data_IF_339723984362
#
_entry.id   IF_339723984362
#
_cell.length_a   1.000
_cell.length_b   1.000
_cell.length_c   1.000
_cell.angle_alpha   90.00
_cell.angle_beta   90.00
_cell.angle_gamma   90.00
#
_symmetry.space_group_name_H-M   'P 1'
#
loop_
_entity.id
_entity.type
_entity.pdbx_description
1 polymer ?
#
# COMPACT_ATOMS: atom_id res chain seq x y z
N UNK A 1 -3.29 -33.97 5.56
CA UNK A 1 -3.85 -32.67 5.21
C UNK A 1 -4.21 -32.00 6.47
N UNK A 2 -3.18 -30.61 6.44
CA UNK A 2 -3.68 -30.11 7.79
C UNK A 2 -4.72 -28.29 7.22
N UNK A 3 -5.62 -28.46 8.11
CA UNK A 3 -6.39 -27.24 8.10
C UNK A 3 -5.93 -25.92 8.09
N UNK A 4 -5.66 -25.01 6.63
CA UNK A 4 -5.34 -23.88 7.02
C UNK A 4 -6.85 -23.20 6.94
N UNK A 5 -6.58 -22.09 8.10
CA UNK A 5 -8.57 -21.02 7.96
C UNK A 5 -8.19 -20.66 7.19
N UNK A 6 -9.19 -20.48 6.09
CA UNK A 6 -9.37 -19.38 4.83
C UNK A 6 -9.77 -17.94 5.46
N UNK A 7 -7.75 -17.76 5.50
CA UNK A 7 -8.23 -16.09 6.49
C UNK A 7 -8.35 -15.31 4.76
N UNK A 8 -9.63 -14.57 4.95
CA UNK A 8 -9.57 -13.46 3.93
C UNK A 8 -8.46 -12.48 3.09
N UNK A 9 -7.47 -12.98 2.40
CA UNK A 9 -6.51 -12.20 2.24
C UNK A 9 -6.38 -11.24 0.91
N UNK A 10 -7.57 -10.40 1.64
CA UNK A 10 -7.51 -9.23 0.70
C UNK A 10 -9.25 -8.40 0.86
N UNK A 11 -9.69 -7.41 1.45
CA UNK A 11 -10.85 -6.77 1.63
C UNK A 11 -10.30 -4.92 0.90
N UNK A 12 -11.18 -4.60 0.10
CA UNK A 12 -11.27 -3.14 -0.25
C UNK A 12 -12.51 -2.60 0.12
N UNK A 13 -12.66 -1.66 0.71
CA UNK A 13 -13.74 -0.73 0.96
C UNK A 13 -13.27 0.72 0.84
N UNK A 14 -14.53 1.22 0.18
CA UNK A 14 -14.77 2.81 -0.73
C UNK A 14 -15.54 3.26 0.71
N UNK A 15 -15.24 4.02 1.76
CA UNK A 15 -16.09 4.62 2.48
C UNK A 15 -15.97 6.50 1.73
N UNK A 16 -17.32 6.58 1.99
CA UNK A 16 -17.57 7.71 1.70
C UNK A 16 -18.44 8.30 2.92
N UNK A 17 -17.86 10.01 2.96
CA UNK A 17 -18.01 11.55 4.08
C UNK A 17 -17.10 10.96 5.02
N UNK A 18 -15.89 10.27 5.23
CA UNK A 18 -14.90 10.24 6.53
C UNK A 18 -14.02 11.31 7.14
N UNK A 19 -15.05 11.24 8.71
CA UNK A 19 -15.08 12.45 9.56
C UNK A 19 -13.93 11.78 10.19
N UNK A 20 -12.68 12.90 10.22
CA UNK A 20 -11.43 13.07 11.11
C UNK A 20 -11.79 14.38 12.14
N UNK A 21 -12.05 13.46 13.28
CA UNK A 21 -11.90 14.61 14.37
C UNK A 21 -10.53 14.71 15.15
N UNK A 22 -9.77 15.83 15.43
CA UNK A 22 -8.76 16.30 16.36
C UNK A 22 -9.02 16.29 17.38
N UNK A 23 -9.08 15.80 18.48
CA UNK A 23 -9.87 15.78 20.17
C UNK A 23 -9.06 17.15 20.48
N UNK A 24 -7.38 17.23 20.37
CA UNK A 24 -6.61 18.14 20.27
C UNK A 24 -6.84 19.67 20.04
N UNK A 25 -7.40 19.78 18.75
CA UNK A 25 -7.78 21.18 18.31
C UNK A 25 -9.12 21.33 17.76
N UNK A 26 -10.10 20.37 18.51
CA UNK A 26 -11.48 20.26 17.90
C UNK A 26 -12.00 20.59 16.49
N UNK A 27 -10.93 20.23 15.50
CA UNK A 27 -11.25 20.21 14.03
C UNK A 27 -11.70 19.68 13.55
N UNK A 28 -12.66 19.50 12.90
CA UNK A 28 -13.00 18.39 11.88
C UNK A 28 -13.04 18.81 10.22
N UNK A 29 -12.27 17.39 9.85
CA UNK A 29 -12.49 17.52 8.68
C UNK A 29 -13.05 15.98 7.57
N UNK A 30 -13.75 16.48 6.42
CA UNK A 30 -14.23 15.28 5.81
C UNK A 30 -13.66 14.81 4.43
N UNK A 31 -13.70 14.23 4.04
CA UNK A 31 -12.90 13.28 2.74
C UNK A 31 -13.72 12.19 2.76
N UNK A 32 -13.59 11.73 1.27
CA UNK A 32 -14.02 10.11 0.82
C UNK A 32 -12.48 9.65 0.35
N UNK A 33 -12.47 8.41 1.26
CA UNK A 33 -11.66 7.41 1.21
C UNK A 33 -11.57 6.09 0.28
N UNK A 34 -10.95 5.69 -0.24
CA UNK A 34 -10.73 4.54 -0.44
C UNK A 34 -9.59 3.62 0.25
N UNK A 35 -10.12 2.43 1.27
CA UNK A 35 -9.92 1.97 2.61
C UNK A 35 -9.23 0.75 1.80
N UNK A 36 -8.49 0.01 1.58
CA UNK A 36 -7.53 -0.90 1.65
C UNK A 36 -7.42 -1.40 2.60
N UNK A 37 -8.02 -2.48 3.53
CA UNK A 37 -7.08 -3.49 4.32
C UNK A 37 -6.12 -4.68 3.61
N UNK A 38 -4.97 -4.08 3.19
CA UNK A 38 -4.54 -5.40 2.86
C UNK A 38 -3.80 -6.26 3.50
N UNK A 39 -4.54 -7.32 4.04
CA UNK A 39 -3.77 -8.11 4.71
C UNK A 39 -2.63 -9.55 3.56
N UNK A 40 -1.75 -8.60 3.23
CA UNK A 40 -0.98 -9.61 2.43
C UNK A 40 -0.21 -11.21 3.44
N UNK A 41 -1.61 -11.86 3.90
CA UNK A 41 -1.14 -12.85 4.67
C UNK A 41 -0.26 -13.97 4.10
N UNK A 42 -0.78 -13.83 2.72
CA UNK A 42 0.19 -15.05 2.00
C UNK A 42 2.01 -14.92 1.80
N UNK A 43 2.01 -13.32 2.22
CA UNK A 43 3.60 -12.96 2.12
C UNK A 43 4.08 -12.96 3.69
N UNK A 44 3.25 -13.30 4.22
CA UNK A 44 3.71 -13.53 5.85
C UNK A 44 4.48 -14.61 6.29
N UNK A 45 5.43 -14.49 6.92
CA UNK A 45 6.36 -15.89 6.94
C UNK A 45 5.83 -16.42 8.57
N UNK A 46 5.59 -15.66 9.45
CA UNK A 46 5.54 -16.08 10.45
C UNK A 46 3.83 -16.80 10.95
N UNK A 47 3.05 -16.42 9.57
CA UNK A 47 1.82 -17.05 10.12
C UNK A 47 1.97 -19.02 9.70
N UNK A 48 2.38 -19.12 8.55
CA UNK A 48 2.18 -20.57 8.03
C UNK A 48 3.81 -21.09 8.81
N UNK A 49 3.22 -22.70 9.06
CA UNK A 49 4.22 -23.67 10.16
C UNK A 49 5.67 -24.10 8.92
N UNK A 50 4.87 -24.14 7.72
CA UNK A 50 6.06 -24.05 6.41
C UNK A 50 5.60 -22.15 5.73
N UNK A 51 6.62 -21.74 6.00
CA UNK A 51 6.41 -20.57 5.31
C UNK A 51 6.86 -20.39 3.42
N UNK A 52 6.16 -19.58 3.14
CA UNK A 52 6.75 -19.54 1.64
C UNK A 52 8.20 -18.88 1.22
N UNK A 53 8.27 -19.24 0.24
CA UNK A 53 10.03 -18.61 0.32
C UNK A 53 10.04 -17.50 -0.07
N UNK A 54 10.87 -16.47 0.38
CA UNK A 54 10.38 -14.45 0.17
C UNK A 54 10.55 -14.75 -1.07
N UNK A 55 10.78 -14.65 -2.25
CA UNK A 55 10.22 -14.50 -3.56
C UNK A 55 8.75 -14.70 -3.84
N UNK A 56 8.13 -15.92 -3.42
CA UNK A 56 7.12 -15.93 -3.24
C UNK A 56 6.15 -15.16 -2.43
N UNK A 57 7.11 -14.44 -1.50
CA UNK A 57 6.22 -13.75 -0.54
C UNK A 57 5.95 -12.17 -1.48
N UNK A 58 7.31 -12.00 -2.19
CA UNK A 58 7.54 -10.54 -2.91
C UNK A 58 6.06 -10.92 -4.11
N UNK A 59 6.09 -11.32 -4.56
CA UNK A 59 5.37 -12.02 -5.71
C UNK A 59 3.79 -11.76 -5.11
N UNK A 60 3.74 -12.19 -4.50
CA UNK A 60 2.21 -12.28 -3.70
C UNK A 60 2.19 -10.60 -3.17
N UNK A 61 2.95 -10.00 -2.76
CA UNK A 61 2.75 -8.72 -2.06
C UNK A 61 2.74 -7.80 -3.36
N UNK A 62 2.84 -8.13 -4.96
CA UNK A 62 3.10 -6.88 -6.11
C UNK A 62 1.86 -7.33 -6.57
N UNK A 63 1.13 -8.49 -6.60
CA UNK A 63 0.16 -8.85 -7.23
C UNK A 63 -1.15 -8.44 -6.22
N UNK A 64 -0.96 -8.91 -4.87
CA UNK A 64 -1.82 -7.78 -4.14
C UNK A 64 -1.91 -6.07 -4.22
N UNK A 65 -0.37 -5.66 -4.33
CA UNK A 65 -0.44 -3.95 -4.12
C UNK A 65 -1.24 -3.48 -5.76
N UNK A 66 -1.03 -4.30 -6.90
CA UNK A 66 -1.07 -3.99 -7.84
C UNK A 66 -3.09 -3.41 -7.91
N UNK A 67 -3.78 -4.77 -7.70
CA UNK A 67 -4.91 -4.57 -7.30
C UNK A 67 -5.79 -3.51 -6.67
N UNK A 68 -5.04 -2.92 -5.11
CA UNK A 68 -5.81 -2.42 -4.56
C UNK A 68 -5.03 -0.57 -5.49
N UNK A 69 -3.89 -0.48 -5.99
CA UNK A 69 -3.36 0.69 -6.79
C UNK A 69 -4.50 1.28 -7.75
N UNK A 70 -4.38 -0.18 -8.56
CA UNK A 70 -5.68 -0.03 -9.66
C UNK A 70 -7.15 0.33 -9.25
N UNK A 71 -7.12 -0.38 -8.06
CA UNK A 71 -8.78 0.53 -7.87
C UNK A 71 -8.65 1.64 -7.25
N UNK A 72 -7.64 1.94 -6.64
CA UNK A 72 -7.84 3.54 -6.18
C UNK A 72 -7.55 4.60 -7.36
N UNK A 73 -6.43 4.32 -8.66
CA UNK A 73 -6.47 5.04 -9.46
C UNK A 73 -7.62 4.99 -10.24
N UNK A 74 -8.42 3.81 -10.63
CA UNK A 74 -9.90 4.23 -10.89
C UNK A 74 -11.43 4.45 -10.60
N UNK A 75 -10.79 5.25 -8.99
CA UNK A 75 -11.82 5.77 -8.11
C UNK A 75 -11.00 7.40 -8.08
N UNK A 76 -9.75 8.04 -9.03
CA UNK A 76 -9.08 8.88 -8.91
C UNK A 76 -10.67 9.87 -10.01
N UNK A 77 -10.23 11.35 -9.44
CA UNK A 77 -11.08 11.94 -10.46
C UNK A 77 -10.51 12.82 -11.11
N UNK A 78 -10.59 12.97 -12.59
CA UNK A 78 -9.88 13.90 -13.75
C UNK A 78 -8.43 13.33 -13.95
N UNK A 79 -7.59 13.80 -13.26
CA UNK A 79 -6.17 13.89 -13.64
C UNK A 79 -5.53 13.02 -12.38
N UNK A 80 -5.77 13.11 -11.78
CA UNK A 80 -5.41 12.26 -10.28
C UNK A 80 -4.74 13.59 -9.31
N UNK A 81 -4.87 14.60 -9.65
CA UNK A 81 -4.11 15.58 -8.89
C UNK A 81 -4.86 16.23 -7.72
N UNK A 82 -5.90 15.10 -7.55
CA UNK A 82 -6.91 15.51 -5.81
C UNK A 82 -6.48 14.07 -5.44
N UNK A 83 -5.84 13.49 -5.73
CA UNK A 83 -6.41 11.82 -4.89
C UNK A 83 -4.37 11.70 -4.80
N UNK A 84 -4.83 11.23 -3.04
CA UNK A 84 -3.75 11.11 -1.92
C UNK A 84 -3.48 9.47 -1.75
N UNK A 85 -2.42 9.00 -1.91
CA UNK A 85 -2.24 7.74 -1.53
C UNK A 85 -1.32 7.26 -0.30
N UNK A 86 -1.88 6.93 0.54
CA UNK A 86 -1.38 6.95 1.90
C UNK A 86 -0.94 5.02 2.04
N UNK A 87 -0.43 5.42 1.71
CA UNK A 87 1.12 3.65 2.16
C UNK A 87 1.87 3.50 3.51
N UNK A 88 1.50 2.03 3.79
CA UNK A 88 2.19 2.07 5.57
C UNK A 88 3.43 0.83 5.25
N UNK A 89 4.10 0.45 5.67
CA UNK A 89 5.38 -0.49 6.10
C UNK A 89 4.48 -1.63 5.98
N UNK A 90 3.54 -2.45 5.54
CA UNK A 90 2.61 -3.45 5.40
C UNK A 90 3.38 -4.59 6.07
N UNK A 91 2.77 -5.60 7.23
CA UNK A 91 3.12 -6.51 7.76
C UNK A 91 4.05 -6.26 8.26
N UNK A 92 4.96 -5.36 8.45
CA UNK A 92 6.54 -5.61 8.92
C UNK A 92 6.82 -5.81 11.10
N UNK A 93 5.91 -5.55 11.31
CA UNK A 93 5.57 -6.04 12.26
C UNK A 93 5.00 -7.43 12.77
N UNK A 94 4.19 -7.65 13.77
CA UNK A 94 3.80 -9.07 14.21
C UNK A 94 3.60 -10.45 13.15
N UNK A 95 3.74 -9.76 11.50
CA UNK A 95 3.06 -10.31 10.45
C UNK A 95 5.40 -10.81 10.12
N UNK A 96 6.22 -10.26 10.07
CA UNK A 96 7.29 -10.38 10.04
C UNK A 96 8.00 -10.14 8.63
N UNK A 97 7.27 -9.65 7.79
CA UNK A 97 7.84 -8.94 6.61
C UNK A 97 8.60 -8.43 6.61
N UNK A 98 9.94 -8.27 5.68
CA UNK A 98 11.24 -7.24 6.00
C UNK A 98 10.89 -6.26 4.85
N UNK A 99 11.10 -4.98 5.45
CA UNK A 99 10.71 -3.85 4.65
C UNK A 99 11.50 -3.21 4.02
N UNK A 100 12.19 -3.56 3.37
CA UNK A 100 13.17 -3.86 1.80
C UNK A 100 12.26 -4.40 0.98
N UNK A 101 11.65 -5.91 1.01
CA UNK A 101 10.83 -6.37 -0.05
C UNK A 101 9.34 -5.67 -0.11
N UNK A 102 9.07 -5.23 1.10
CA UNK A 102 7.76 -4.37 1.13
C UNK A 102 7.64 -3.12 0.31
N UNK A 103 8.65 -2.65 0.48
CA UNK A 103 9.30 -1.25 -0.10
C UNK A 103 9.64 -1.31 -2.13
N UNK A 104 10.27 -2.72 -1.77
CA UNK A 104 10.55 -3.18 -3.68
C UNK A 104 9.07 -3.59 -4.20
N UNK A 105 8.19 -4.48 -3.28
CA UNK A 105 6.97 -4.53 -4.10
C UNK A 105 6.59 -3.27 -4.29
N UNK A 106 6.04 -2.50 -3.71
CA UNK A 106 5.26 -0.91 -4.01
C UNK A 106 6.27 -0.42 -4.90
N UNK A 107 7.64 -0.59 -4.87
CA UNK A 107 8.61 0.43 -6.14
C UNK A 107 8.23 -0.27 -7.75
N UNK A 108 7.95 -1.53 -7.83
CA UNK A 108 7.81 -2.13 -8.67
C UNK A 108 6.06 -2.12 -9.55
N UNK A 109 4.98 -1.84 -8.58
CA UNK A 109 3.59 -1.56 -8.79
C UNK A 109 3.48 0.41 -9.14
N UNK A 110 4.42 0.77 -8.49
CA UNK A 110 4.41 2.22 -9.18
C UNK A 110 5.09 2.73 -10.22
N UNK A 111 6.28 1.90 -10.16
CA UNK A 111 6.91 2.27 -11.35
C UNK A 111 6.37 1.33 -12.80
N UNK A 112 5.41 0.40 -12.23
CA UNK A 112 4.62 -0.10 -14.02
C UNK A 112 3.56 0.79 -14.57
N UNK A 113 2.54 0.14 -15.56
CA UNK A 113 2.52 1.28 -16.18
C UNK A 113 0.62 0.73 -16.08
N UNK A 114 -0.17 1.39 -15.99
CA UNK A 114 -1.42 0.92 -15.88
C UNK A 114 -2.03 0.65 -17.58
N UNK A 115 -2.80 -0.56 -17.84
CA UNK A 115 -3.54 -0.67 -18.56
C UNK A 115 -4.26 0.74 -19.25
N UNK A 116 -3.62 1.37 -20.61
CA UNK A 116 -4.17 2.51 -21.03
C UNK A 116 -3.88 3.72 -20.62
N UNK A 117 -2.62 3.84 -19.61
CA UNK A 117 -1.57 5.00 -19.48
C UNK A 117 -0.39 5.18 -19.84
N UNK A 118 -0.37 6.04 -20.57
CA UNK A 118 1.08 6.66 -21.15
C UNK A 118 2.11 6.93 -20.62
N UNK A 119 2.12 6.77 -18.76
CA UNK A 119 2.94 6.93 -18.19
C UNK A 119 3.06 5.69 -16.52
N UNK A 120 3.75 5.77 -15.62
CA UNK A 120 3.62 4.91 -14.89
C UNK A 120 2.13 5.25 -14.01
N UNK A 121 2.16 4.22 -13.29
CA UNK A 121 0.53 4.57 -11.87
C UNK A 121 1.77 5.49 -11.27
N UNK A 122 1.91 5.56 -10.66
CA UNK A 122 2.21 6.77 -9.98
C UNK A 122 2.40 8.36 -9.90
N UNK A 123 1.81 8.60 -11.26
CA UNK A 123 1.56 9.91 -11.61
C UNK A 123 0.32 10.12 -11.68
N UNK A 124 -0.84 9.02 -11.38
CA UNK A 124 -1.97 8.94 -11.07
C UNK A 124 -2.34 9.57 -9.71
N UNK A 125 -1.39 9.66 -9.23
CA UNK A 125 -1.53 10.45 -7.23
C UNK A 125 -0.46 11.41 -7.82
N UNK A 126 -1.15 12.51 -6.83
CA UNK A 126 -0.74 13.97 -6.65
C UNK A 126 0.20 13.70 -5.37
N UNK A 127 0.24 13.49 -4.45
CA UNK A 127 1.41 12.81 -3.31
C UNK A 127 0.99 11.50 -3.02
N UNK A 128 2.01 10.81 -2.77
CA UNK A 128 2.38 9.35 -2.14
C UNK A 128 3.04 9.38 -0.57
N UNK A 129 2.18 9.51 0.20
CA UNK A 129 2.78 9.31 1.46
C UNK A 129 3.30 8.04 2.63
N UNK A 130 4.26 7.98 3.39
CA UNK A 130 4.50 6.52 3.87
C UNK A 130 4.07 6.98 5.50
N UNK A 131 3.03 6.37 6.18
CA UNK A 131 2.72 6.66 7.47
C UNK A 131 2.99 5.06 7.80
N UNK A 132 4.26 5.43 8.88
CA UNK A 132 4.19 4.78 10.17
C UNK A 132 4.15 5.22 11.41
N UNK A 133 4.90 5.03 12.55
CA UNK A 133 4.78 4.86 14.06
C UNK A 133 6.16 5.20 14.17
N UNK A 134 6.63 4.03 13.77
CA UNK A 134 7.96 3.79 13.17
C UNK A 134 8.88 4.20 11.93
N UNK A 135 9.23 5.48 12.25
CA UNK A 135 10.06 6.88 11.02
C UNK A 135 11.27 6.20 10.78
N UNK A 136 12.08 4.86 11.32
CA UNK A 136 12.37 4.59 10.28
C UNK A 136 12.41 3.79 9.38
N UNK A 137 11.14 3.07 9.30
CA UNK A 137 10.47 2.51 8.34
C UNK A 137 10.20 3.21 7.04
N UNK A 138 9.40 4.74 7.42
CA UNK A 138 8.79 5.27 6.70
C UNK A 138 10.43 5.93 5.72
N UNK A 139 11.81 6.46 6.69
CA UNK A 139 12.26 6.56 5.51
C UNK A 139 13.44 5.74 4.91
N UNK A 140 13.13 4.52 5.32
CA UNK A 140 13.73 3.05 4.30
C UNK A 140 12.85 3.11 3.12
N UNK A 141 11.36 3.29 3.07
CA UNK A 141 10.54 3.04 1.74
C UNK A 141 10.64 4.55 0.73
N UNK A 142 10.68 5.62 1.59
CA UNK A 142 10.97 6.94 1.26
C UNK A 142 12.65 6.22 -0.11
N UNK A 143 12.96 6.45 0.80
CA UNK A 143 14.30 6.05 0.26
C UNK A 143 14.77 4.81 -0.85
N UNK A 144 13.98 4.30 -0.83
CA UNK A 144 13.93 3.20 -1.85
C UNK A 144 13.05 3.10 -2.74
N UNK A 145 12.03 4.41 -3.13
CA UNK A 145 11.53 4.71 -3.93
C UNK A 145 11.82 6.13 -4.53
N UNK A 146 12.24 6.89 -3.95
CA UNK A 146 13.21 8.18 -4.39
C UNK A 146 14.87 7.67 -5.82
N UNK A 147 15.06 6.41 -5.32
CA UNK A 147 16.42 5.77 -5.93
C UNK A 147 15.86 5.84 -7.83
N UNK A 148 14.45 5.46 -8.03
CA UNK A 148 14.36 5.25 -9.54
C UNK A 148 13.63 6.26 -9.82
N UNK A 149 13.96 7.45 -9.23
CA UNK A 149 13.21 8.66 -9.68
C UNK A 149 11.29 8.75 -9.51
N UNK A 150 10.73 7.91 -8.61
CA UNK A 150 9.34 8.00 -8.22
C UNK A 150 9.41 10.07 -7.58
N UNK A 151 9.56 11.01 -8.17
CA UNK A 151 8.92 11.88 -7.43
C UNK A 151 7.79 11.87 -6.88
N UNK A 152 7.35 12.71 -5.69
CA UNK A 152 6.40 13.28 -4.93
C UNK A 152 5.75 12.39 -3.43
N UNK A 153 7.52 11.18 -3.38
CA UNK A 153 7.20 10.37 -2.40
C UNK A 153 6.97 11.50 -1.03
N UNK A 154 6.54 11.46 -0.07
CA UNK A 154 7.07 12.42 1.53
C UNK A 154 6.39 11.21 2.37
#
# INVERSE_FOLDING_TARGET
>A
MGGGYAIPEFGLAYVRDIRFFDARTDKNRRTDMLVSACYCLSGSPQLYKNPPSTEECILNHIAKFRAFIAAAVANTIGDGSNTYLLLGPIGTGAFGNDVNDIGYAFREVLSSKMMGSNGPIRQAFGNIWFVSTDKWKNNRLEKILSEDGISNVE
#
